data_IF_221106939074
#
_entry.id   IF_221106939074
#
_cell.length_a   1.000
_cell.length_b   1.000
_cell.length_c   1.000
_cell.angle_alpha   90.00
_cell.angle_beta   90.00
_cell.angle_gamma   90.00
#
_symmetry.space_group_name_H-M   'P 1'
#
loop_
_entity.id
_entity.type
_entity.pdbx_description
1 polymer ?
#
# COMPACT_ATOMS: atom_id res chain seq x y z
N UNK A 1 0.83 35.64 -51.38
CA UNK A 1 0.50 36.76 -50.83
C UNK A 1 -1.12 37.42 -51.32
N UNK A 2 -1.79 36.66 -50.68
CA UNK A 2 -2.34 36.61 -49.37
C UNK A 2 -3.27 38.06 -49.63
N UNK A 3 -5.05 37.80 -49.80
CA UNK A 3 -5.77 38.06 -48.81
C UNK A 3 -6.78 37.80 -48.27
N UNK A 4 -7.20 37.96 -46.72
CA UNK A 4 -8.62 37.00 -46.06
C UNK A 4 -9.78 38.28 -46.40
N UNK A 5 -11.19 37.77 -46.53
CA UNK A 5 -12.48 37.96 -46.32
C UNK A 5 -13.27 36.72 -46.70
N UNK A 6 -14.06 36.67 -46.10
CA UNK A 6 -14.81 36.68 -44.41
C UNK A 6 -16.29 36.06 -44.50
N UNK A 7 -15.89 35.23 -43.21
CA UNK A 7 -17.68 34.96 -42.75
C UNK A 7 -17.48 34.96 -41.03
N UNK A 8 -18.72 35.51 -40.84
CA UNK A 8 -18.66 35.82 -39.65
C UNK A 8 -19.98 34.79 -39.27
N UNK A 9 -19.42 34.12 -38.25
CA UNK A 9 -20.17 33.18 -37.87
C UNK A 9 -20.59 33.68 -36.24
N UNK A 10 -21.99 33.27 -35.22
CA UNK A 10 -22.86 33.89 -33.98
C UNK A 10 -21.95 33.49 -33.08
N UNK A 11 -21.84 34.19 -32.12
CA UNK A 11 -21.68 34.35 -30.74
C UNK A 11 -23.36 33.70 -30.31
N UNK A 12 -23.27 32.38 -29.76
CA UNK A 12 -24.61 31.84 -29.10
C UNK A 12 -24.19 31.93 -27.54
N UNK A 13 -24.82 32.45 -26.84
CA UNK A 13 -25.14 32.75 -25.39
C UNK A 13 -25.51 31.45 -24.62
N UNK A 14 -24.57 30.96 -23.98
CA UNK A 14 -25.07 29.63 -22.95
C UNK A 14 -25.77 30.35 -21.76
N UNK A 15 -27.22 30.05 -21.44
CA UNK A 15 -27.27 30.44 -19.87
C UNK A 15 -26.51 29.75 -18.81
N UNK A 16 -26.79 30.81 -17.95
CA UNK A 16 -26.52 30.31 -16.34
C UNK A 16 -27.90 29.66 -15.78
N UNK A 17 -27.54 28.17 -15.92
CA UNK A 17 -28.50 27.53 -14.98
C UNK A 17 -28.33 27.76 -13.17
N UNK A 18 -29.47 27.88 -12.68
CA UNK A 18 -29.14 27.89 -11.28
C UNK A 18 -29.13 26.61 -10.63
N UNK A 19 -28.53 26.19 -9.74
CA UNK A 19 -28.61 25.08 -8.59
C UNK A 19 -30.53 25.17 -8.00
N UNK A 20 -30.63 23.95 -8.25
CA UNK A 20 -31.98 23.24 -7.64
C UNK A 20 -31.57 22.31 -6.49
N UNK A 21 -31.67 22.72 -5.01
CA UNK A 21 -31.84 21.25 -4.11
C UNK A 21 -30.77 20.70 -3.82
N UNK A 22 -30.84 20.87 -2.49
CA UNK A 22 -30.19 19.81 -1.55
C UNK A 22 -30.88 19.10 -0.95
N UNK A 23 -30.16 17.82 -1.56
CA UNK A 23 -31.23 16.66 -1.19
C UNK A 23 -30.06 15.70 0.19
N UNK A 24 -30.54 15.06 0.93
CA UNK A 24 -30.38 14.43 1.89
C UNK A 24 -29.16 13.36 1.54
N UNK A 25 -28.51 12.97 2.65
CA UNK A 25 -27.52 11.65 2.62
C UNK A 25 -28.16 10.32 2.62
N UNK A 26 -28.13 9.69 1.16
CA UNK A 26 -28.41 8.62 1.18
C UNK A 26 -29.01 7.90 0.21
N UNK A 27 -28.27 8.26 -1.15
CA UNK A 27 -29.18 6.76 -2.34
C UNK A 27 -27.90 7.48 -3.45
N UNK A 28 -27.04 6.30 -3.72
CA UNK A 28 -26.41 5.43 -4.52
C UNK A 28 -26.63 6.19 -6.33
N UNK A 29 -26.51 6.40 -6.90
CA UNK A 29 -27.33 6.41 -8.38
C UNK A 29 -27.09 5.07 -8.75
N UNK A 30 -28.31 4.01 -9.42
CA UNK A 30 -28.84 3.29 -9.80
C UNK A 30 -28.17 2.81 -10.76
N UNK A 31 -27.17 1.24 -10.66
CA UNK A 31 -26.48 0.54 -11.01
C UNK A 31 -27.72 -0.53 -11.59
N UNK A 32 -28.68 -0.86 -11.16
CA UNK A 32 -30.04 -1.44 -11.49
C UNK A 32 -30.42 -0.37 -12.47
N UNK A 33 -30.40 -0.18 -13.53
CA UNK A 33 -30.66 0.54 -14.86
C UNK A 33 -29.89 -0.43 -15.99
N UNK A 34 -29.23 -1.19 -15.52
CA UNK A 34 -28.15 -1.48 -16.88
C UNK A 34 -28.32 -3.13 -16.80
N UNK A 35 -28.97 -3.84 -16.27
CA UNK A 35 -29.24 -5.16 -15.75
C UNK A 35 -30.20 -5.51 -16.67
N UNK A 36 -29.58 -6.73 -17.89
CA UNK A 36 -30.03 -7.32 -19.09
C UNK A 36 -29.79 -6.50 -20.11
N UNK A 37 -28.87 -5.38 -20.03
CA UNK A 37 -28.34 -4.86 -21.04
C UNK A 37 -27.41 -5.02 -22.30
N UNK A 38 -27.41 -5.65 -23.40
CA UNK A 38 -26.13 -6.40 -24.14
C UNK A 38 -25.57 -5.36 -24.72
N UNK A 39 -24.06 -5.06 -24.57
CA UNK A 39 -23.38 -4.36 -24.87
C UNK A 39 -22.22 -5.36 -25.65
N UNK A 40 -21.96 -4.95 -27.34
CA UNK A 40 -20.81 -5.85 -27.77
C UNK A 40 -20.70 -7.44 -27.79
N UNK A 41 -22.42 -7.80 -27.69
CA UNK A 41 -22.69 -9.46 -27.48
C UNK A 41 -22.48 -10.06 -25.89
N UNK A 42 -22.18 -9.03 -24.69
CA UNK A 42 -22.32 -9.50 -23.75
C UNK A 42 -23.24 -9.27 -23.15
N UNK A 43 -24.06 -10.19 -22.72
CA UNK A 43 -24.76 -9.65 -21.75
C UNK A 43 -24.82 -8.96 -20.41
N UNK A 44 -25.21 -7.87 -19.78
CA UNK A 44 -25.01 -7.41 -18.32
C UNK A 44 -25.92 -8.26 -16.95
N UNK A 45 -25.10 -9.15 -16.54
CA UNK A 45 -26.09 -10.19 -15.32
C UNK A 45 -26.01 -9.56 -14.28
N UNK A 46 -26.97 -9.29 -13.36
CA UNK A 46 -26.92 -8.79 -11.82
C UNK A 46 -25.78 -10.11 -11.80
N UNK A 47 -25.46 -9.57 -10.63
CA UNK A 47 -24.34 -10.50 -9.73
C UNK A 47 -24.86 -11.33 -8.87
N UNK A 48 -24.82 -13.04 -9.26
CA UNK A 48 -25.45 -13.78 -8.50
C UNK A 48 -25.30 -13.75 -6.61
N UNK A 49 -26.29 -13.15 -6.00
CA UNK A 49 -26.01 -13.45 -4.55
C UNK A 49 -27.80 -13.00 -4.02
N UNK A 50 -27.83 -14.38 -3.67
CA UNK A 50 -29.26 -14.38 -2.86
C UNK A 50 -28.80 -13.61 -1.98
N UNK A 51 -29.85 -12.75 -1.34
CA UNK A 51 -30.23 -12.10 0.05
C UNK A 51 -29.83 -12.41 1.09
N UNK A 52 -29.83 -13.68 1.33
CA UNK A 52 -29.86 -14.01 2.50
C UNK A 52 -28.80 -14.86 2.47
N UNK A 53 -27.60 -14.82 1.94
CA UNK A 53 -26.46 -15.64 1.73
C UNK A 53 -25.61 -15.11 3.62
N UNK A 54 -25.19 -15.50 4.16
CA UNK A 54 -24.28 -15.61 5.05
C UNK A 54 -22.81 -15.40 4.44
N UNK A 55 -22.65 -13.91 4.74
CA UNK A 55 -21.08 -13.63 4.05
C UNK A 55 -20.57 -14.58 4.65
N UNK A 56 -19.48 -15.39 3.75
CA UNK A 56 -18.71 -16.58 4.04
C UNK A 56 -17.59 -16.09 4.90
N UNK A 57 -17.20 -14.47 4.52
CA UNK A 57 -16.14 -13.80 4.69
C UNK A 57 -16.62 -12.43 4.80
N UNK A 58 -17.29 -12.40 5.91
CA UNK A 58 -17.84 -10.91 6.88
C UNK A 58 -16.14 -10.44 6.73
N UNK A 59 -16.36 -8.88 5.87
CA UNK A 59 -15.41 -8.62 5.56
C UNK A 59 -13.93 -8.63 6.47
N UNK A 60 -12.82 -8.93 5.87
CA UNK A 60 -11.62 -9.37 6.88
C UNK A 60 -11.02 -8.26 7.35
N UNK A 61 -11.30 -8.21 8.37
CA UNK A 61 -11.09 -7.10 9.51
C UNK A 61 -10.18 -7.08 10.33
N UNK A 62 -9.08 -6.51 9.89
CA UNK A 62 -7.86 -6.72 11.20
C UNK A 62 -8.42 -6.26 12.03
N UNK A 63 -8.82 -5.98 13.20
CA UNK A 63 -9.24 -4.99 14.39
C UNK A 63 -8.27 -4.18 14.40
N UNK A 64 -6.89 -4.15 14.20
CA UNK A 64 -6.02 -3.15 14.53
C UNK A 64 -6.54 -1.87 13.55
N UNK A 65 -7.07 -2.14 12.75
CA UNK A 65 -7.77 -1.16 11.43
C UNK A 65 -8.55 -0.15 11.53
N UNK A 66 -9.31 -0.47 12.99
CA UNK A 66 -9.79 0.57 13.58
C UNK A 66 -8.97 1.87 14.61
N UNK A 67 -8.48 1.63 14.95
CA UNK A 67 -7.23 2.26 15.84
C UNK A 67 -6.13 3.30 15.14
N UNK A 68 -6.12 2.57 13.58
CA UNK A 68 -5.39 3.31 12.58
C UNK A 68 -6.00 4.45 11.79
N UNK A 69 -6.98 4.75 12.28
CA UNK A 69 -7.84 5.97 11.21
C UNK A 69 -8.15 7.23 12.45
N UNK A 70 -8.09 6.74 13.60
CA UNK A 70 -7.90 7.89 14.68
C UNK A 70 -6.77 8.41 15.60
N UNK A 71 -5.76 7.44 15.25
CA UNK A 71 -4.19 7.41 16.13
C UNK A 71 -3.73 8.85 16.44
N UNK A 72 -3.32 9.68 17.63
CA UNK A 72 -2.81 10.89 17.94
C UNK A 72 -1.40 10.83 17.00
N UNK A 73 -0.93 10.27 16.17
CA UNK A 73 0.14 10.21 15.53
C UNK A 73 -0.33 10.21 13.95
N UNK A 74 -0.86 10.63 13.18
CA UNK A 74 -1.47 10.62 12.19
C UNK A 74 -0.88 12.19 11.84
N UNK A 75 -0.17 12.19 10.97
CA UNK A 75 0.58 13.03 9.67
C UNK A 75 -1.05 14.37 10.08
N UNK A 76 -1.14 15.41 10.29
CA UNK A 76 -1.99 16.72 10.44
C UNK A 76 -2.27 17.24 9.32
N UNK A 77 -1.26 16.74 7.57
CA UNK A 77 -1.55 17.10 6.49
C UNK A 77 -0.68 16.40 5.84
N UNK A 78 -0.94 16.46 4.59
CA UNK A 78 -0.15 15.49 3.71
C UNK A 78 1.30 16.44 3.36
N UNK A 79 1.78 17.04 4.37
CA UNK A 79 2.84 17.42 3.80
C UNK A 79 4.41 16.86 3.78
N UNK A 80 5.46 17.22 3.55
CA UNK A 80 6.37 16.41 4.00
C UNK A 80 6.92 16.73 5.20
N UNK A 81 7.08 18.24 6.25
CA UNK A 81 7.07 18.44 6.99
C UNK A 81 6.60 17.72 8.11
N UNK A 82 5.19 17.17 8.06
CA UNK A 82 4.39 16.45 8.79
C UNK A 82 4.64 14.83 8.46
N UNK A 83 5.25 14.26 7.71
CA UNK A 83 5.63 13.00 7.00
C UNK A 83 6.40 12.27 7.97
N UNK A 84 6.29 11.30 8.59
CA UNK A 84 6.77 10.49 9.86
C UNK A 84 8.21 9.48 8.65
N UNK A 85 7.55 9.08 7.17
CA UNK A 85 8.81 9.03 6.53
C UNK A 85 9.84 9.96 5.79
N UNK A 86 9.55 11.32 5.78
CA UNK A 86 10.48 12.27 5.43
C UNK A 86 11.05 12.63 6.47
N UNK A 87 10.84 12.32 8.20
CA UNK A 87 11.17 12.74 9.49
C UNK A 87 12.13 11.37 9.64
N UNK A 88 11.81 10.23 9.72
CA UNK A 88 12.68 9.43 9.83
C UNK A 88 14.06 9.26 9.33
N UNK A 89 14.74 9.60 8.06
CA UNK A 89 16.13 9.49 7.73
C UNK A 89 16.51 10.67 8.17
N UNK A 90 16.14 11.94 9.55
CA UNK A 90 16.87 13.06 9.91
C UNK A 90 16.88 12.29 11.31
N UNK A 91 16.95 11.30 11.38
CA UNK A 91 16.86 10.34 13.20
C UNK A 91 17.63 9.63 13.18
N UNK A 92 18.20 8.91 14.37
CA UNK A 92 19.62 7.77 14.72
C UNK A 92 18.34 6.30 14.10
N UNK A 93 19.16 5.47 13.54
CA UNK A 93 18.29 4.48 12.76
C UNK A 93 17.70 3.73 13.76
N UNK A 94 17.96 3.91 15.36
CA UNK A 94 17.56 2.99 16.11
C UNK A 94 16.13 3.54 16.63
N UNK A 95 16.03 5.24 16.84
CA UNK A 95 15.05 5.86 16.89
C UNK A 95 13.84 6.04 15.91
N UNK A 96 14.52 5.67 14.70
CA UNK A 96 13.33 5.41 13.65
C UNK A 96 13.04 3.82 13.04
N UNK A 97 13.44 3.20 13.25
CA UNK A 97 13.47 1.55 13.32
C UNK A 97 14.28 1.24 11.88
N UNK A 98 15.27 1.98 11.19
CA UNK A 98 15.76 2.00 10.03
C UNK A 98 16.94 0.68 9.94
N UNK A 99 16.59 -0.14 9.26
CA UNK A 99 16.97 -0.84 8.77
C UNK A 99 18.06 -0.80 8.14
N UNK A 100 18.27 -0.57 7.09
CA UNK A 100 19.42 -0.02 5.97
C UNK A 100 18.94 1.14 5.58
N UNK A 101 19.74 1.76 5.17
CA UNK A 101 19.88 3.29 3.88
C UNK A 101 20.47 2.75 2.89
N UNK A 102 19.86 3.17 1.44
CA UNK A 102 20.36 2.80 0.45
C UNK A 102 20.24 4.47 -0.10
N UNK A 103 20.85 4.33 -1.38
CA UNK A 103 21.27 5.77 -1.97
C UNK A 103 19.92 6.92 -2.36
N UNK A 104 18.91 6.55 -2.99
CA UNK A 104 17.45 6.92 -3.32
C UNK A 104 16.32 6.24 -2.66
N UNK A 105 16.48 4.92 -1.76
CA UNK A 105 15.44 4.52 -1.16
C UNK A 105 16.11 3.83 0.62
N UNK A 106 15.51 3.79 1.24
CA UNK A 106 15.79 3.26 2.87
C UNK A 106 14.89 1.93 3.02
N UNK A 107 15.27 1.13 4.21
CA UNK A 107 14.57 0.19 4.74
C UNK A 107 13.94 0.49 6.19
N UNK A 108 12.92 0.34 6.57
CA UNK A 108 12.20 0.68 8.25
C UNK A 108 11.45 -0.65 8.32
N UNK A 109 11.49 -0.63 9.81
CA UNK A 109 10.23 -1.82 10.22
C UNK A 109 9.29 -0.91 10.34
N UNK A 110 7.69 -1.40 9.92
CA UNK A 110 6.03 -0.80 10.19
C UNK A 110 6.28 -0.49 11.61
N UNK A 111 6.00 0.20 12.44
CA UNK A 111 5.60 0.36 13.99
C UNK A 111 4.77 -0.22 14.11
N UNK A 112 3.85 -0.70 13.30
CA UNK A 112 2.01 -1.69 13.71
C UNK A 112 2.33 -2.28 12.82
N UNK A 113 3.41 -3.54 12.51
CA UNK A 113 3.22 -5.28 11.84
C UNK A 113 2.09 -5.54 11.84
N UNK A 114 2.23 -6.27 10.15
CA UNK A 114 1.15 -7.49 10.25
C UNK A 114 1.80 -8.75 11.15
N UNK A 115 3.16 -8.86 10.62
CA UNK A 115 3.89 -9.80 11.32
C UNK A 115 5.14 -9.60 11.81
N UNK A 116 6.24 -10.05 12.76
CA UNK A 116 7.37 -10.12 12.84
C UNK A 116 8.08 -9.98 11.95
N UNK A 117 9.12 -8.96 11.62
CA UNK A 117 9.92 -8.33 10.27
C UNK A 117 9.17 -8.13 9.35
N UNK A 118 8.18 -6.95 9.38
CA UNK A 118 7.19 -6.25 8.78
C UNK A 118 7.99 -5.32 8.49
N UNK A 119 8.83 -5.17 7.09
CA UNK A 119 9.51 -4.18 6.61
C UNK A 119 9.00 -3.70 5.82
N UNK A 120 8.90 -2.18 5.53
CA UNK A 120 8.82 -1.09 4.44
C UNK A 120 9.64 -0.34 3.50
N UNK A 121 9.75 -0.31 2.38
CA UNK A 121 11.01 0.04 1.59
C UNK A 121 10.33 1.83 1.28
N UNK A 122 11.01 2.56 1.54
CA UNK A 122 10.41 4.21 1.12
C UNK A 122 11.71 4.85 0.15
N UNK A 123 11.25 5.38 -1.09
CA UNK A 123 12.10 6.97 -1.33
C UNK A 123 12.63 7.60 -0.53
N UNK A 124 13.66 8.21 -0.53
CA UNK A 124 14.10 9.45 -0.01
C UNK A 124 12.97 10.68 0.04
N UNK A 125 12.60 10.89 -1.17
CA UNK A 125 11.79 11.93 -1.72
C UNK A 125 10.42 11.72 -1.32
N UNK A 126 9.52 13.05 -0.82
CA UNK A 126 8.00 12.48 -0.57
C UNK A 126 7.38 12.75 -1.92
N UNK A 127 7.06 11.45 -2.32
CA UNK A 127 5.91 10.98 -3.91
C UNK A 127 5.18 10.40 -3.21
N UNK A 128 4.17 10.27 -3.25
CA UNK A 128 2.60 9.67 -3.05
C UNK A 128 2.50 8.26 -4.38
N UNK A 129 2.55 8.49 -5.26
CA UNK A 129 2.09 7.61 -6.38
C UNK A 129 3.33 7.00 -7.27
N UNK A 130 3.61 5.47 -7.12
CA UNK A 130 4.45 5.10 -8.32
C UNK A 130 4.97 5.20 -9.24
N UNK A 131 4.15 6.01 -10.03
CA UNK A 131 4.54 6.75 -11.60
C UNK A 131 5.22 7.74 -11.13
N UNK A 132 5.07 8.19 -10.35
CA UNK A 132 6.29 9.38 -9.67
C UNK A 132 7.77 9.12 -9.51
N UNK A 133 8.02 8.00 -9.03
CA UNK A 133 9.55 7.31 -8.92
C UNK A 133 10.30 7.45 -9.95
N UNK A 134 11.34 8.07 -10.12
CA UNK A 134 12.29 7.97 -10.95
C UNK A 134 12.69 6.68 -11.34
N UNK A 135 13.43 6.04 -12.72
CA UNK A 135 13.99 5.22 -12.68
C UNK A 135 15.03 4.02 -11.46
N UNK A 136 16.03 5.32 -11.27
CA UNK A 136 16.74 4.75 -10.92
C UNK A 136 15.92 4.68 -8.99
N UNK A 137 15.04 5.42 -8.24
CA UNK A 137 14.15 4.76 -7.68
C UNK A 137 13.16 3.67 -7.21
N UNK A 138 12.78 3.87 -8.70
CA UNK A 138 12.02 1.91 -8.96
C UNK A 138 13.14 0.98 -8.73
N UNK A 139 14.16 1.26 -9.02
CA UNK A 139 15.70 -0.06 -9.59
C UNK A 139 15.68 -0.58 -8.29
N UNK A 140 15.96 0.76 -6.86
CA UNK A 140 16.86 0.53 -5.96
C UNK A 140 15.91 -0.33 -4.88
N UNK A 141 14.17 0.11 -5.20
CA UNK A 141 13.26 -0.18 -4.11
C UNK A 141 13.16 -1.41 -4.29
N UNK A 142 13.26 -1.87 -5.65
CA UNK A 142 13.08 -3.67 -6.13
C UNK A 142 14.06 -3.95 -5.66
N UNK A 143 15.70 -3.90 -5.51
CA UNK A 143 16.94 -4.54 -4.72
C UNK A 143 16.49 -4.15 -3.53
N UNK A 144 16.01 -3.23 -3.02
CA UNK A 144 15.98 -3.19 -1.64
C UNK A 144 14.93 -4.34 -0.78
N UNK A 145 14.13 -4.44 -1.40
CA UNK A 145 13.02 -5.74 -1.55
C UNK A 145 13.35 -6.78 -1.39
N UNK A 146 14.17 -7.25 -2.89
CA UNK A 146 14.72 -8.46 -2.79
C UNK A 146 15.71 -8.62 -1.37
N UNK A 147 16.93 -7.61 -0.87
CA UNK A 147 17.62 -8.11 -0.34
C UNK A 147 16.84 -8.53 1.02
N UNK A 148 15.98 -7.42 1.38
CA UNK A 148 14.62 -7.63 2.58
C UNK A 148 14.14 -9.32 3.12
N UNK A 149 14.15 -9.60 2.02
CA UNK A 149 13.27 -10.76 1.53
C UNK A 149 14.82 -11.89 2.49
N UNK A 150 15.85 -11.89 1.60
CA UNK A 150 16.84 -12.85 1.35
C UNK A 150 17.33 -12.40 3.50
N UNK A 151 17.61 -11.06 3.58
CA UNK A 151 17.92 -11.10 5.02
C UNK A 151 16.78 -11.84 6.12
N UNK A 152 15.58 -11.51 5.77
CA UNK A 152 14.62 -11.67 6.36
C UNK A 152 14.14 -13.55 6.60
N UNK A 153 14.69 -13.73 5.87
CA UNK A 153 14.75 -15.01 5.71
C UNK A 153 16.00 -16.13 6.46
N UNK A 154 17.26 -15.51 6.09
CA UNK A 154 18.31 -15.89 7.17
C UNK A 154 17.36 -15.40 8.81
N UNK A 155 17.26 -14.37 8.89
CA UNK A 155 17.14 -14.46 10.30
C UNK A 155 15.80 -14.37 11.04
N UNK A 156 14.59 -14.71 10.12
CA UNK A 156 13.30 -15.24 10.85
C UNK A 156 12.73 -17.19 10.59
N UNK A 157 13.61 -17.24 8.86
CA UNK A 157 13.02 -18.68 8.48
C UNK A 157 11.24 -18.40 8.27
N UNK A 158 11.23 -17.69 7.64
CA UNK A 158 9.40 -17.51 6.84
C UNK A 158 9.08 -18.35 5.77
N UNK A 159 8.06 -18.82 5.64
CA UNK A 159 7.44 -19.78 4.74
C UNK A 159 7.18 -19.11 3.48
N UNK A 160 6.61 -17.72 3.52
CA UNK A 160 6.65 -17.04 2.25
C UNK A 160 6.33 -15.44 2.59
N UNK A 161 6.43 -14.38 1.99
CA UNK A 161 6.31 -13.15 1.71
C UNK A 161 4.62 -12.98 1.15
N UNK A 162 3.67 -11.94 1.09
CA UNK A 162 3.42 -10.78 0.75
C UNK A 162 4.25 -9.19 0.37
N UNK A 163 4.37 -9.19 -0.95
CA UNK A 163 4.98 -7.81 -1.26
C UNK A 163 3.70 -7.16 -1.58
N UNK A 164 3.66 -5.52 -1.45
CA UNK A 164 2.60 -4.53 -2.13
C UNK A 164 2.67 -3.41 -1.87
N UNK A 165 2.21 -2.53 -2.26
CA UNK A 165 1.89 -0.76 -1.98
C UNK A 165 0.19 -0.84 -2.47
N UNK A 166 -0.12 0.21 -1.29
CA UNK A 166 -1.18 0.44 -1.71
C UNK A 166 -1.40 1.95 -1.81
N UNK A 167 -1.60 2.70 -3.04
CA UNK A 167 -1.48 3.60 -4.06
C UNK A 167 -3.54 4.32 -3.62
N UNK A 168 -2.84 5.53 -2.72
CA UNK A 168 -4.06 6.73 -2.48
C UNK A 168 -4.53 5.85 -1.03
N UNK A 169 -5.14 7.42 -0.79
CA UNK A 169 -6.01 6.46 0.63
C UNK A 169 -7.40 5.37 0.08
N UNK A 170 -8.19 5.63 -0.84
CA UNK A 170 -9.28 4.33 -0.88
C UNK A 170 -8.31 2.95 -0.83
N UNK A 171 -7.15 3.07 -1.09
CA UNK A 171 -6.54 1.90 -1.22
C UNK A 171 -6.01 1.41 -0.20
N UNK A 172 -6.26 2.13 0.76
CA UNK A 172 -6.00 1.85 2.27
C UNK A 172 -4.46 2.03 2.86
N UNK A 173 -3.67 2.91 1.98
CA UNK A 173 -2.36 3.47 2.69
C UNK A 173 -2.63 4.32 3.86
N UNK A 174 -1.63 3.77 4.65
CA UNK A 174 -2.51 4.56 6.40
C UNK A 174 -1.55 5.77 6.06
N UNK A 175 -0.36 6.24 5.42
CA UNK A 175 -0.12 7.49 4.68
C UNK A 175 0.00 7.58 3.59
N UNK A 176 -1.21 7.91 2.59
CA UNK A 176 -0.91 8.21 1.37
C UNK A 176 0.06 8.64 0.89
N UNK A 177 0.64 10.03 1.61
CA UNK A 177 1.33 10.93 0.45
C UNK A 177 2.74 11.04 0.12
N UNK A 178 3.19 9.52 1.38
CA UNK A 178 4.51 9.14 1.14
C UNK A 178 4.15 7.48 0.34
N UNK A 179 5.08 7.20 -0.67
CA UNK A 179 5.26 5.76 -1.25
C UNK A 179 5.99 4.91 -0.51
N UNK A 180 5.22 3.72 -0.03
CA UNK A 180 5.88 3.08 0.43
C UNK A 180 5.23 1.31 0.42
N UNK A 181 6.54 0.01 0.08
CA UNK A 181 6.38 -0.86 -0.52
C UNK A 181 6.66 -1.65 1.04
N UNK A 182 5.24 -2.21 1.18
CA UNK A 182 5.59 -3.68 2.34
C UNK A 182 5.94 -5.07 2.08
N UNK A 183 6.91 -5.44 2.89
CA UNK A 183 7.72 -7.06 2.43
C UNK A 183 7.31 -7.75 3.98
N UNK A 184 5.76 -8.15 3.91
CA UNK A 184 5.60 -8.98 5.19
C UNK A 184 5.80 -10.48 5.06
N UNK A 185 6.95 -10.80 5.80
CA UNK A 185 6.89 -12.14 6.09
C UNK A 185 5.67 -13.05 6.11
N UNK A 186 5.57 -14.19 6.14
CA UNK A 186 4.57 -14.95 6.58
C UNK A 186 4.73 -16.56 6.67
N UNK A 187 3.80 -16.65 7.78
CA UNK A 187 4.08 -18.61 8.38
C UNK A 187 2.82 -19.41 8.09
N UNK A 188 3.17 -20.46 7.72
CA UNK A 188 1.56 -21.52 7.97
C UNK A 188 1.29 -21.41 9.06
N UNK A 189 0.12 -21.24 8.87
CA UNK A 189 -1.04 -20.93 10.18
C UNK A 189 -0.81 -19.31 11.38
N UNK A 190 -0.02 -18.41 10.36
CA UNK A 190 0.00 -16.91 11.27
C UNK A 190 -1.65 -16.19 11.15
N UNK A 191 -2.09 -16.49 10.26
CA UNK A 191 -3.75 -16.00 10.66
C UNK A 191 -4.67 -16.93 11.31
N UNK A 192 -4.17 -17.75 13.00
CA UNK A 192 -4.97 -17.89 13.62
C UNK A 192 -6.21 -17.34 14.27
N UNK A 193 -6.73 -17.95 15.35
CA UNK A 193 -8.20 -17.76 16.20
C UNK A 193 -7.93 -16.47 16.29
N UNK A 194 -6.58 -15.89 17.34
CA UNK A 194 -6.69 -14.83 18.31
C UNK A 194 -6.51 -13.67 17.36
N UNK A 195 -6.37 -13.08 16.09
CA UNK A 195 -6.88 -12.10 15.71
C UNK A 195 -8.45 -12.24 14.79
N UNK A 196 -9.17 -13.47 14.68
CA UNK A 196 -10.42 -13.35 14.28
C UNK A 196 -11.11 -13.65 15.34
N UNK A 197 -10.77 -13.95 16.77
CA UNK A 197 -12.23 -14.39 17.49
C UNK A 197 -11.59 -13.09 18.88
N UNK A 198 -10.44 -13.06 18.69
CA UNK A 198 -9.54 -12.07 20.11
C UNK A 198 -9.64 -10.96 19.80
N UNK A 199 -9.47 -10.86 19.09
CA UNK A 199 -8.83 -9.42 18.11
C UNK A 199 -7.69 -8.65 18.48
N UNK A 200 -6.69 -9.66 18.78
CA UNK A 200 -5.53 -9.57 19.14
C UNK A 200 -4.59 -10.71 18.40
N UNK A 201 -3.38 -9.77 17.60
CA UNK A 201 -2.24 -10.47 17.49
C UNK A 201 -1.12 -10.19 18.31
N UNK A 202 -0.56 -11.73 18.76
CA UNK A 202 0.39 -11.65 19.37
C UNK A 202 1.81 -11.51 18.62
N UNK A 203 2.51 -10.10 18.58
CA UNK A 203 3.42 -9.73 18.08
C UNK A 203 4.77 -10.51 19.11
N UNK A 204 5.69 -11.41 18.93
CA UNK A 204 6.47 -12.07 20.18
C UNK A 204 7.58 -11.26 20.55
N UNK A 205 8.06 -10.33 19.70
CA UNK A 205 9.36 -9.95 19.91
C UNK A 205 9.36 -8.55 19.84
N UNK A 206 9.97 -7.82 20.80
CA UNK A 206 10.31 -6.20 20.66
C UNK A 206 11.01 -5.97 19.42
N UNK A 207 10.54 -4.47 18.68
CA UNK A 207 10.94 -3.69 17.50
C UNK A 207 12.33 -3.54 17.34
N UNK A 208 12.99 -2.80 18.28
CA UNK A 208 14.04 -2.40 18.37
C UNK A 208 15.29 -3.59 18.59
N UNK A 209 14.83 -4.66 19.53
CA UNK A 209 15.44 -6.33 19.06
C UNK A 209 15.39 -6.95 17.37
N UNK A 210 13.95 -6.91 17.15
CA UNK A 210 14.30 -7.37 15.71
C UNK A 210 15.03 -6.38 14.57
N UNK A 211 14.63 -4.85 14.72
CA UNK A 211 15.80 -3.83 13.83
C UNK A 211 16.69 -4.08 13.92
N UNK A 212 17.51 -4.81 14.91
CA UNK A 212 19.03 -4.49 15.18
C UNK A 212 19.12 -6.06 14.99
N UNK A 213 18.77 -7.19 14.77
CA UNK A 213 18.96 -8.46 14.21
C UNK A 213 18.95 -8.21 12.19
N UNK A 214 18.17 -8.05 11.92
CA UNK A 214 18.11 -7.47 10.72
C UNK A 214 18.81 -6.97 10.25
N UNK A 215 19.47 -5.70 10.75
CA UNK A 215 20.21 -4.88 10.41
C UNK A 215 21.87 -5.20 10.60
N UNK A 216 22.00 -6.13 11.78
CA UNK A 216 23.22 -6.83 11.78
C UNK A 216 23.42 -7.78 10.61
N UNK A 217 22.27 -8.64 10.14
CA UNK A 217 22.63 -9.60 9.41
C UNK A 217 22.24 -9.01 7.64
N UNK A 218 22.21 -7.52 7.81
CA UNK A 218 21.77 -7.07 6.60
C UNK A 218 23.41 -7.31 5.20
N UNK A 219 24.41 -7.40 5.36
CA UNK A 219 25.43 -7.71 4.44
C UNK A 219 25.82 -8.76 4.53
N UNK A 220 25.17 -9.55 5.13
CA UNK A 220 25.93 -11.02 6.03
C UNK A 220 24.79 -12.22 5.54
N UNK A 221 24.01 -11.87 5.13
CA UNK A 221 22.63 -12.93 4.81
C UNK A 221 23.09 -13.49 3.19
N UNK A 222 22.86 -14.72 3.48
CA UNK A 222 22.99 -15.39 2.23
C UNK A 222 21.93 -15.28 1.06
N UNK A 223 22.73 -14.77 0.11
CA UNK A 223 21.81 -14.20 -1.13
C UNK A 223 21.10 -15.32 -1.80
N UNK A 224 20.54 -15.63 -2.63
CA UNK A 224 19.47 -16.44 -3.45
C UNK A 224 20.63 -17.29 -4.27
N UNK A 225 21.23 -16.58 -5.12
CA UNK A 225 22.30 -16.47 -5.43
C UNK A 225 23.70 -17.90 -4.90
N UNK A 226 23.48 -17.52 -3.54
CA UNK A 226 24.46 -18.36 -2.44
C UNK A 226 23.62 -20.04 -2.05
N UNK A 227 22.52 -19.53 -2.25
CA UNK A 227 21.37 -20.91 -1.89
C UNK A 227 21.46 -22.40 -2.91
N UNK A 228 22.40 -22.41 -3.56
CA UNK A 228 22.02 -22.98 -4.89
C UNK A 228 20.82 -23.91 -5.25
N UNK A 229 19.73 -22.92 -5.58
CA UNK A 229 18.86 -23.63 -5.91
C UNK A 229 18.93 -24.54 -7.33
N UNK A 230 18.95 -26.17 -7.27
CA UNK A 230 18.49 -26.56 -8.68
C UNK A 230 17.92 -26.10 -9.51
N UNK A 231 18.67 -25.83 -10.72
CA UNK A 231 18.19 -26.09 -11.75
C UNK A 231 16.47 -26.69 -11.57
N UNK A 232 15.79 -25.97 -12.15
CA UNK A 232 14.65 -27.15 -12.56
C UNK A 232 14.54 -27.43 -13.68
N UNK A 233 15.20 -27.61 -14.60
CA UNK A 233 15.82 -28.00 -15.61
C UNK A 233 16.61 -28.91 -15.93
N UNK A 234 17.31 -29.54 -14.92
CA UNK A 234 18.14 -30.34 -15.13
C UNK A 234 17.57 -31.56 -13.75
#
# INVERSE_FOLDING_TARGET
MTDMTGQTAAQEHIPEAACPGTDAPGQAPALTRLEGTVVDGVRIEAPFQPADTPDPFRRLWTPHRMVYIGGQDKPSDDSADQCPFCAAPGRSDTDALIVHRGETAYVLMNLYPYNTGHLLICPYRHISDWTEATAAERSEIGTLTARAMEVVRAVSHPHGFNLGMNQGQVAGAGIAAHLHQHVVPRWTGDANFMPIIGKTKPVPQLLGDQRDQLAAAWDSAPTALDTGRPDPER
#
